data_IF_864401576954
#
_entry.id   IF_864401576954
#
_cell.length_a   1.000
_cell.length_b   1.000
_cell.length_c   1.000
_cell.angle_alpha   90.00
_cell.angle_beta   90.00
_cell.angle_gamma   90.00
#
_symmetry.space_group_name_H-M   'P 1'
#
loop_
_entity.id
_entity.type
_entity.pdbx_description
1 polymer ?
#
# COMPACT_ATOMS: atom_id res chain seq x y z
N UNK A 1 -25.80 41.53 29.22
CA UNK A 1 -24.20 40.42 28.70
C UNK A 1 -24.41 38.49 28.43
N UNK A 2 -24.97 38.48 27.42
CA UNK A 2 -25.19 37.26 27.55
C UNK A 2 -24.40 36.44 26.34
N UNK A 3 -23.85 35.29 27.11
CA UNK A 3 -22.85 35.19 26.41
C UNK A 3 -23.50 33.42 25.99
N UNK A 4 -23.69 33.32 24.80
CA UNK A 4 -24.12 32.37 23.75
C UNK A 4 -23.56 31.25 23.48
N UNK A 5 -23.30 29.54 24.35
CA UNK A 5 -22.60 28.69 24.14
C UNK A 5 -22.98 28.32 23.08
N UNK A 6 -21.85 28.37 22.11
CA UNK A 6 -21.36 27.27 20.77
C UNK A 6 -21.63 26.15 21.26
N UNK A 7 -22.16 25.26 20.73
CA UNK A 7 -21.95 23.56 20.60
C UNK A 7 -20.79 23.67 19.67
N UNK A 8 -20.21 22.52 20.55
CA UNK A 8 -18.66 22.18 20.40
C UNK A 8 -18.96 20.93 18.95
N UNK A 9 -20.19 20.74 18.54
CA UNK A 9 -20.36 19.80 17.64
C UNK A 9 -20.00 19.85 16.11
N UNK A 10 -20.08 21.52 15.55
CA UNK A 10 -19.80 21.78 14.49
C UNK A 10 -18.82 21.80 13.76
N UNK A 11 -17.13 21.40 14.66
CA UNK A 11 -16.16 21.93 13.88
C UNK A 11 -15.66 20.46 13.33
N UNK A 12 -16.68 18.92 13.42
CA UNK A 12 -16.01 18.04 13.15
C UNK A 12 -16.61 17.72 11.62
N UNK A 13 -17.75 18.48 11.19
CA UNK A 13 -17.96 18.44 9.69
C UNK A 13 -17.14 18.83 8.59
N UNK A 14 -15.83 19.61 8.97
CA UNK A 14 -14.83 19.72 8.14
C UNK A 14 -13.51 18.59 7.84
N UNK A 15 -13.56 17.72 8.35
CA UNK A 15 -12.37 16.46 8.40
C UNK A 15 -12.58 15.66 7.50
N UNK A 16 -11.11 15.49 6.72
CA UNK A 16 -10.74 14.54 5.40
C UNK A 16 -12.25 13.44 5.74
N UNK A 17 -12.49 13.06 5.04
CA UNK A 17 -13.83 11.90 4.87
C UNK A 17 -13.17 10.77 3.95
N UNK A 18 -11.88 11.01 4.21
CA UNK A 18 -11.38 9.34 3.13
C UNK A 18 -9.55 8.68 3.60
N UNK A 19 -10.26 7.67 3.53
CA UNK A 19 -8.73 7.18 3.98
C UNK A 19 -7.91 6.41 2.61
N UNK A 20 -6.76 6.85 2.25
CA UNK A 20 -5.84 6.55 1.18
C UNK A 20 -4.79 5.72 1.50
N UNK A 21 -4.60 4.56 0.67
CA UNK A 21 -3.63 3.81 1.02
C UNK A 21 -2.47 3.23 -0.24
N UNK A 22 -1.69 3.83 -0.50
CA UNK A 22 -0.86 3.35 -1.51
C UNK A 22 -0.06 2.08 -1.48
N UNK A 23 -0.12 1.46 -2.65
CA UNK A 23 1.14 0.44 -3.00
C UNK A 23 0.76 -0.89 -1.67
N UNK A 24 -0.66 -1.24 -1.23
CA UNK A 24 -1.02 -1.73 -0.14
C UNK A 24 0.53 -3.41 -0.18
N UNK A 25 0.80 -3.18 0.69
CA UNK A 25 1.19 -4.80 0.99
C UNK A 25 0.89 -5.28 2.23
N UNK A 26 1.05 -6.56 2.68
CA UNK A 26 0.57 -7.81 3.40
C UNK A 26 0.73 -7.35 4.68
N UNK A 27 2.07 -6.71 4.58
CA UNK A 27 2.47 -6.57 6.57
C UNK A 27 1.97 -4.90 6.85
N UNK A 28 1.91 -3.99 5.87
CA UNK A 28 1.18 -2.91 6.75
C UNK A 28 -0.01 -2.89 7.31
N UNK A 29 -1.33 -3.52 6.69
CA UNK A 29 -2.23 -4.44 7.15
C UNK A 29 -2.27 -5.56 8.16
N UNK A 30 -1.22 -5.92 8.83
CA UNK A 30 -0.74 -6.94 9.34
C UNK A 30 -1.27 -8.29 8.60
N UNK A 31 -2.23 -8.47 7.40
CA UNK A 31 -2.43 -9.50 6.87
C UNK A 31 -0.72 -10.60 6.95
N UNK A 32 -0.98 -11.96 6.71
CA UNK A 32 0.04 -13.30 6.49
C UNK A 32 0.58 -12.48 5.10
N UNK A 33 1.72 -12.52 4.98
CA UNK A 33 2.83 -12.80 3.46
C UNK A 33 2.10 -13.89 2.83
N UNK A 34 1.64 -13.70 1.37
CA UNK A 34 1.09 -14.74 0.72
C UNK A 34 2.20 -15.78 0.41
N UNK A 35 1.80 -16.74 0.11
CA UNK A 35 2.88 -18.12 -0.57
C UNK A 35 3.62 -17.76 -1.22
N UNK A 36 4.94 -17.99 -1.30
CA UNK A 36 6.03 -17.78 -1.82
C UNK A 36 6.39 -16.39 -1.93
N UNK A 37 6.10 -15.48 -1.18
CA UNK A 37 6.29 -14.13 -0.96
C UNK A 37 8.07 -14.15 -0.85
N UNK A 38 8.91 -13.08 -1.28
CA UNK A 38 10.43 -13.09 -1.53
C UNK A 38 10.41 -11.92 -1.67
N UNK A 39 11.68 -11.78 -0.61
CA UNK A 39 12.14 -9.96 -0.87
C UNK A 39 13.68 -9.91 -0.44
N UNK A 40 14.51 -9.07 -1.12
CA UNK A 40 15.93 -9.30 -0.84
C UNK A 40 16.16 -8.67 0.86
N UNK A 41 15.53 -8.33 1.48
CA UNK A 41 15.36 -7.91 2.73
C UNK A 41 15.73 -9.00 3.79
N UNK A 42 14.85 -9.98 3.74
CA UNK A 42 14.84 -11.23 4.14
C UNK A 42 15.72 -12.41 3.92
N UNK A 43 16.40 -12.53 2.92
CA UNK A 43 17.00 -13.14 2.70
C UNK A 43 18.45 -13.54 3.07
N UNK A 44 18.70 -14.45 3.74
CA UNK A 44 19.61 -14.40 4.75
C UNK A 44 21.07 -14.95 3.94
N UNK A 45 20.83 -15.36 2.76
CA UNK A 45 22.02 -15.82 1.31
C UNK A 45 22.72 -14.10 1.23
N UNK A 46 21.87 -12.91 1.41
CA UNK A 46 22.53 -11.86 0.82
C UNK A 46 23.54 -11.53 2.49
N UNK A 47 24.37 -10.86 1.99
CA UNK A 47 25.10 -10.15 2.82
C UNK A 47 24.51 -8.89 3.25
N UNK A 48 24.88 -8.76 4.76
CA UNK A 48 23.45 -7.51 5.38
C UNK A 48 23.65 -6.48 4.94
N UNK A 49 24.67 -5.90 4.56
CA UNK A 49 24.89 -4.96 3.88
C UNK A 49 24.45 -4.38 2.08
N UNK A 50 24.66 -5.85 1.81
CA UNK A 50 23.97 -5.38 0.63
C UNK A 50 22.00 -5.72 0.35
N UNK A 51 21.94 -6.33 1.87
CA UNK A 51 20.43 -6.64 1.70
C UNK A 51 19.44 -4.91 1.62
N UNK A 52 19.25 -4.04 1.96
CA UNK A 52 18.71 -2.55 1.71
C UNK A 52 18.84 -2.49 0.40
N UNK A 53 20.19 -2.16 0.27
CA UNK A 53 20.57 -1.58 -1.41
C UNK A 53 19.83 -2.76 -2.14
N UNK A 54 19.84 -4.09 -2.31
CA UNK A 54 19.10 -5.20 -3.21
C UNK A 54 17.48 -4.60 -3.50
N UNK A 55 17.08 -4.48 -1.56
CA UNK A 55 15.82 -4.56 -1.62
C UNK A 55 14.95 -2.93 -2.14
N UNK A 56 16.02 -2.39 -2.20
CA UNK A 56 15.86 -0.65 -3.34
C UNK A 56 15.14 -0.65 -4.46
N UNK A 57 16.80 -1.66 -5.01
CA UNK A 57 16.31 -2.07 -6.25
C UNK A 57 15.35 -2.33 -6.72
N UNK A 58 14.94 -3.82 -5.95
CA UNK A 58 14.01 -4.79 -6.23
C UNK A 58 12.46 -3.92 -6.31
N UNK A 59 12.21 -3.14 -4.98
CA UNK A 59 11.25 -2.59 -4.59
C UNK A 59 10.62 -1.47 -5.37
N UNK A 60 11.62 -1.22 -6.24
CA UNK A 60 11.00 -0.03 -7.26
C UNK A 60 11.14 -0.81 -8.72
N UNK A 61 11.52 -2.00 -8.74
CA UNK A 61 11.51 -2.89 -10.39
C UNK A 61 9.93 -2.56 -10.55
N UNK A 62 9.52 -2.77 -11.83
CA UNK A 62 8.94 -2.94 -12.91
C UNK A 62 8.83 -4.99 -12.66
N UNK A 63 7.48 -5.65 -12.31
CA UNK A 63 7.44 -7.22 -12.46
C UNK A 63 6.22 -7.28 -13.70
N UNK A 64 6.98 -8.74 -14.44
CA UNK A 64 5.52 -9.07 -15.76
C UNK A 64 5.38 -9.71 -14.91
N UNK A 65 3.77 -10.02 -14.27
CA UNK A 65 2.99 -11.29 -14.12
C UNK A 65 1.86 -11.30 -15.21
N UNK A 66 1.55 -12.37 -15.24
CA UNK A 66 0.48 -13.45 -15.99
C UNK A 66 -0.94 -12.33 -16.14
N UNK A 67 -1.85 -13.05 -16.51
CA UNK A 67 -3.33 -12.32 -16.27
C UNK A 67 -3.17 -12.36 -14.89
N UNK A 68 -3.87 -11.01 -13.92
CA UNK A 68 -4.23 -11.03 -12.52
C UNK A 68 -5.43 -11.34 -12.74
N UNK A 69 -6.28 -11.38 -13.85
CA UNK A 69 -7.50 -11.03 -13.73
C UNK A 69 -7.73 -12.87 -12.96
N UNK A 70 -7.39 -13.58 -13.23
CA UNK A 70 -7.44 -14.90 -13.17
C UNK A 70 -7.42 -14.91 -11.45
N UNK A 71 -6.43 -13.86 -10.63
CA UNK A 71 -5.85 -14.32 -9.65
C UNK A 71 -5.60 -15.61 -8.71
N UNK A 72 -4.97 -16.28 -9.82
CA UNK A 72 -3.83 -17.26 -9.77
C UNK A 72 -2.76 -16.86 -9.01
N UNK A 73 -2.35 -17.11 -7.99
CA UNK A 73 -0.66 -16.87 -7.14
C UNK A 73 0.44 -17.56 -8.19
N UNK A 74 0.14 -18.29 -9.50
CA UNK A 74 1.35 -18.73 -10.15
C UNK A 74 1.54 -18.12 -11.64
N UNK A 75 0.46 -16.77 -11.64
CA UNK A 75 0.73 -16.13 -12.73
C UNK A 75 1.96 -14.81 -12.02
N UNK A 76 1.67 -14.59 -10.59
CA UNK A 76 2.59 -13.47 -9.89
C UNK A 76 4.28 -13.57 -9.82
N UNK A 77 4.52 -12.76 -10.75
CA UNK A 77 6.40 -12.68 -10.22
C UNK A 77 6.74 -12.40 -9.14
N UNK A 78 7.56 -12.88 -8.17
CA UNK A 78 7.89 -12.62 -7.00
C UNK A 78 9.87 -12.25 -6.97
N UNK A 79 10.44 -12.81 -7.74
CA UNK A 79 11.57 -12.33 -7.53
C UNK A 79 12.47 -11.89 -8.58
N UNK A 80 12.29 -12.03 -9.70
CA UNK A 80 13.00 -10.68 -10.62
C UNK A 80 12.18 -9.79 -11.54
N UNK A 81 12.49 -8.91 -10.99
CA UNK A 81 11.86 -7.59 -12.22
C UNK A 81 12.30 -7.33 -13.48
N UNK A 82 11.26 -7.01 -14.34
CA UNK A 82 11.35 -7.43 -15.58
C UNK A 82 12.63 -6.24 -16.25
N UNK A 83 13.37 -5.96 -17.25
CA UNK A 83 14.16 -5.26 -17.68
C UNK A 83 13.83 -4.16 -18.29
N UNK A 84 12.79 -3.67 -18.57
CA UNK A 84 11.84 -2.80 -19.21
C UNK A 84 10.71 -2.38 -18.96
N UNK A 85 10.25 -1.32 -17.86
CA UNK A 85 10.96 0.18 -18.59
C UNK A 85 11.81 -0.09 -17.53
N UNK A 86 13.13 0.95 -17.10
CA UNK A 86 13.73 1.05 -16.24
C UNK A 86 13.20 1.98 -15.53
N UNK A 87 13.42 1.77 -14.07
CA UNK A 87 13.00 2.23 -12.84
C UNK A 87 13.93 4.13 -12.76
N UNK A 88 13.00 5.07 -12.38
CA UNK A 88 13.72 6.22 -12.23
C UNK A 88 14.70 6.02 -11.19
N UNK A 89 14.72 5.35 -10.14
CA UNK A 89 15.72 5.39 -8.86
C UNK A 89 17.55 4.68 -9.74
N UNK A 90 17.48 4.43 -11.23
CA UNK A 90 18.32 4.10 -11.65
C UNK A 90 18.89 5.02 -12.06
N UNK A 91 18.21 6.33 -12.98
CA UNK A 91 18.81 7.76 -12.95
C UNK A 91 18.90 8.76 -11.98
N UNK A 92 18.42 8.27 -10.72
CA UNK A 92 19.08 9.31 -9.46
C UNK A 92 20.35 9.08 -9.34
N UNK A 93 20.50 10.36 -8.95
CA UNK A 93 22.17 10.47 -8.56
C UNK A 93 22.32 9.72 -6.72
N UNK A 94 23.66 9.39 -6.10
CA UNK A 94 23.62 8.76 -5.26
C UNK A 94 23.16 9.34 -4.19
N UNK A 95 23.53 11.29 -4.36
CA UNK A 95 22.84 11.98 -3.04
C UNK A 95 21.14 11.90 -3.33
N UNK A 96 20.54 12.17 -4.29
CA UNK A 96 18.85 11.51 -4.52
C UNK A 96 18.72 10.64 -4.08
N UNK A 97 19.28 9.44 -4.11
CA UNK A 97 18.84 8.30 -3.66
C UNK A 97 18.86 8.28 -1.86
N UNK A 98 20.32 8.61 -1.65
CA UNK A 98 20.13 8.76 -0.24
C UNK A 98 19.40 10.02 0.62
N UNK A 99 18.59 10.67 -0.25
CA UNK A 99 17.62 11.44 0.42
C UNK A 99 16.29 11.23 0.39
N UNK A 100 16.14 10.09 -1.10
CA UNK A 100 14.64 9.48 -0.86
C UNK A 100 14.74 8.45 0.02
N UNK A 101 16.00 7.30 0.17
CA UNK A 101 16.00 5.98 0.95
C UNK A 101 17.01 6.24 2.11
N UNK A 102 17.20 7.17 2.58
CA UNK A 102 17.86 7.27 3.76
C UNK A 102 16.99 7.96 5.28
N UNK A 103 16.07 6.92 5.38
CA UNK A 103 15.16 7.29 6.80
C UNK A 103 15.92 6.13 7.97
N UNK A 104 16.47 6.24 8.44
CA UNK A 104 17.19 6.07 9.91
C UNK A 104 15.93 5.13 10.60
N UNK A 105 14.62 6.23 10.41
CA UNK A 105 13.89 5.07 10.96
C UNK A 105 12.54 4.21 10.25
N UNK A 106 13.51 3.97 9.24
CA UNK A 106 12.39 2.69 8.08
C UNK A 106 12.77 1.38 8.65
N UNK A 107 13.72 1.13 8.95
CA UNK A 107 14.02 0.11 10.02
C UNK A 107 12.78 -0.19 11.21
N UNK A 108 12.62 1.07 11.91
CA UNK A 108 11.35 1.02 12.72
C UNK A 108 10.42 0.54 12.35
N UNK A 109 9.53 1.20 11.19
CA UNK A 109 8.54 0.95 10.34
C UNK A 109 8.30 -0.41 10.17
N UNK A 110 9.50 -1.06 9.29
CA UNK A 110 9.45 -2.72 9.00
C UNK A 110 9.51 -3.58 10.32
N UNK A 111 10.49 -3.26 11.37
CA UNK A 111 10.70 -4.06 12.22
C UNK A 111 8.71 -4.09 13.14
N UNK A 112 7.85 -2.26 12.94
CA UNK A 112 6.60 -2.53 13.90
C UNK A 112 5.78 -3.09 12.98
N UNK A 113 5.79 -3.36 11.58
CA UNK A 113 4.73 -3.97 10.88
C UNK A 113 4.59 -5.39 11.05
N UNK A 114 5.93 -5.85 11.45
CA UNK A 114 5.99 -7.55 11.79
C UNK A 114 5.61 -7.77 13.16
N UNK A 115 6.50 -6.96 13.95
CA UNK A 115 5.73 -7.21 15.53
C UNK A 115 4.43 -6.48 16.03
N UNK A 116 3.81 -5.70 15.21
CA UNK A 116 2.57 -5.22 15.46
C UNK A 116 1.54 -5.90 14.41
N UNK A 117 1.74 -7.10 13.49
CA UNK A 117 0.53 -7.45 12.72
C UNK A 117 -0.80 -7.64 13.17
N UNK A 118 -1.02 -8.60 14.21
CA UNK A 118 -2.10 -8.39 14.79
C UNK A 118 -2.82 -7.51 15.62
N UNK A 119 -2.40 -6.58 15.52
CA UNK A 119 -2.89 -5.01 16.18
C UNK A 119 -3.04 -4.74 14.63
N UNK A 120 -2.15 -4.48 13.81
CA UNK A 120 -2.25 -3.66 12.37
C UNK A 120 -4.02 -4.35 11.70
N UNK A 121 -3.75 -5.56 11.68
CA UNK A 121 -5.02 -6.36 11.18
C UNK A 121 -6.38 -5.79 11.91
N UNK A 122 -6.40 -5.82 13.14
CA UNK A 122 -7.59 -5.59 13.81
C UNK A 122 -7.66 -4.43 13.54
N UNK A 123 -6.62 -3.39 13.04
CA UNK A 123 -6.94 -1.87 13.13
C UNK A 123 -7.58 -1.83 11.91
N UNK A 124 -7.27 -2.16 10.59
CA UNK A 124 -7.51 -2.25 9.68
C UNK A 124 -9.12 -3.09 9.33
N UNK A 125 -9.22 -4.16 9.83
CA UNK A 125 -10.52 -4.52 10.18
C UNK A 125 -11.78 -3.84 10.68
N UNK A 126 -11.23 -2.87 11.73
CA UNK A 126 -11.91 -1.93 12.43
C UNK A 126 -12.05 -1.23 11.34
N UNK A 127 -11.39 -0.12 11.15
CA UNK A 127 -11.49 0.73 9.90
C UNK A 127 -12.27 0.65 9.06
N UNK A 128 -12.25 -0.55 8.69
CA UNK A 128 -13.51 -0.83 7.33
C UNK A 128 -14.33 -1.44 7.21
N UNK A 129 -14.42 -2.66 8.45
CA UNK A 129 -16.10 -3.09 8.59
C UNK A 129 -16.72 -2.85 9.59
N UNK A 130 -16.07 -2.50 11.20
CA UNK A 130 -16.76 -1.94 11.96
C UNK A 130 -18.25 -1.20 12.18
N UNK A 131 -19.07 -1.33 11.98
CA UNK A 131 -20.33 -0.36 12.31
C UNK A 131 -20.32 0.57 13.00
N UNK A 132 -19.50 0.66 14.21
CA UNK A 132 -19.75 2.12 14.76
C UNK A 132 -18.65 2.72 14.51
N UNK A 133 -17.54 2.78 14.06
CA UNK A 133 -16.51 3.23 12.74
C UNK A 133 -17.67 4.25 12.22
N UNK A 134 -18.47 2.95 10.78
CA UNK A 134 -19.14 3.38 9.79
C UNK A 134 -19.94 4.62 10.88
N UNK A 135 -20.81 4.34 12.10
CA UNK A 135 -21.88 5.21 12.19
C UNK A 135 -20.88 6.95 13.07
N UNK A 136 -19.89 6.83 12.72
CA UNK A 136 -18.59 7.68 13.28
C UNK A 136 -18.43 8.44 12.30
N UNK A 137 -18.08 8.24 11.27
CA UNK A 137 -17.78 8.59 10.19
C UNK A 137 -18.35 8.08 9.11
N UNK A 138 -19.70 8.43 8.79
CA UNK A 138 -20.92 7.99 7.59
C UNK A 138 -20.11 8.43 6.39
N UNK A 139 -19.76 9.22 6.18
CA UNK A 139 -19.09 9.58 4.90
C UNK A 139 -17.83 8.94 4.48
N UNK A 140 -17.10 7.79 5.10
CA UNK A 140 -15.95 7.45 5.13
C UNK A 140 -15.72 6.90 3.93
N UNK A 141 -14.96 7.12 2.73
CA UNK A 141 -14.63 6.27 2.02
C UNK A 141 -13.38 5.95 1.87
N UNK A 142 -13.60 4.75 1.70
CA UNK A 142 -11.63 3.42 2.10
C UNK A 142 -11.82 3.37 0.37
N UNK A 143 -10.37 3.58 0.13
CA UNK A 143 -9.58 3.01 -0.94
C UNK A 143 -8.60 2.37 -0.69
N UNK A 144 -8.49 1.26 -1.78
CA UNK A 144 -7.33 0.25 -1.78
C UNK A 144 -6.55 0.41 -2.98
N UNK A 145 -5.66 0.55 -3.27
CA UNK A 145 -4.82 0.36 -5.21
C UNK A 145 -3.50 -0.23 -4.94
N UNK A 146 -3.44 -1.11 -5.84
CA UNK A 146 -2.13 -1.61 -6.10
C UNK A 146 -0.90 -1.08 -7.57
N UNK A 147 -0.83 -1.26 -8.02
CA UNK A 147 0.27 -0.93 -9.48
C UNK A 147 0.38 -2.48 -9.89
N UNK A 148 0.20 -2.87 -10.69
CA UNK A 148 0.02 -3.75 -11.82
C UNK A 148 1.23 -4.25 -11.78
N UNK A 149 2.70 -3.77 -11.98
CA UNK A 149 3.68 -3.86 -11.63
C UNK A 149 4.26 -4.10 -10.48
N UNK A 150 3.87 -4.04 -9.49
CA UNK A 150 4.44 -4.10 -8.20
C UNK A 150 4.95 -5.61 -7.70
N UNK A 151 5.85 -5.62 -7.14
CA UNK A 151 6.58 -6.84 -6.30
C UNK A 151 5.18 -7.74 -5.87
N UNK A 152 5.19 -9.08 -6.18
CA UNK A 152 4.19 -10.19 -6.01
C UNK A 152 3.19 -10.21 -4.72
N UNK A 153 3.85 -9.34 -3.55
CA UNK A 153 2.87 -9.32 -2.33
C UNK A 153 1.77 -8.08 -2.57
N UNK A 154 1.88 -7.33 -3.51
CA UNK A 154 0.74 -6.05 -4.11
C UNK A 154 -0.38 -6.84 -4.35
N UNK A 155 -0.53 -7.45 -5.32
CA UNK A 155 -1.63 -8.09 -6.35
C UNK A 155 -2.10 -8.94 -5.54
N UNK A 156 -1.34 -9.57 -4.74
CA UNK A 156 -1.55 -10.72 -3.72
C UNK A 156 -2.92 -10.31 -2.25
N UNK A 157 -2.29 -9.18 -1.87
CA UNK A 157 -2.54 -8.77 -0.79
C UNK A 157 -3.99 -7.32 -1.40
N UNK A 158 -4.12 -6.96 -2.28
CA UNK A 158 -5.41 -6.11 -3.02
C UNK A 158 -6.16 -7.65 -2.48
N UNK A 159 -6.18 -9.07 -3.32
CA UNK A 159 -7.15 -9.81 -3.63
C UNK A 159 -7.17 -10.47 -2.30
N UNK A 160 -6.66 -9.99 -1.13
CA UNK A 160 -6.74 -10.54 0.38
C UNK A 160 -8.10 -9.39 0.82
N UNK A 161 -7.96 -8.52 0.52
CA UNK A 161 -8.34 -7.15 0.73
C UNK A 161 -10.11 -7.61 0.19
N UNK A 162 -10.02 -8.12 -1.25
CA UNK A 162 -11.14 -7.88 -1.51
C UNK A 162 -12.54 -9.42 -1.57
N UNK A 163 -11.34 -10.39 -1.01
CA UNK A 163 -12.43 -11.51 -0.08
C UNK A 163 -12.69 -11.19 0.80
N UNK A 164 -11.86 -10.37 1.65
CA UNK A 164 -12.50 -9.94 3.21
C UNK A 164 -13.14 -9.07 3.24
N UNK A 165 -13.50 -8.05 1.80
CA UNK A 165 -14.82 -7.16 1.81
C UNK A 165 -16.02 -7.93 1.35
N UNK A 166 -16.14 -8.62 0.72
CA UNK A 166 -17.09 -9.66 0.22
C UNK A 166 -17.61 -10.32 1.71
N UNK A 167 -16.62 -11.03 2.14
CA UNK A 167 -17.02 -11.46 3.59
C UNK A 167 -17.60 -10.68 4.62
N UNK A 168 -17.43 -9.45 4.26
CA UNK A 168 -18.46 -8.54 4.82
C UNK A 168 -19.39 -7.79 4.09
N UNK A 169 -20.24 -8.29 3.11
CA UNK A 169 -21.24 -7.96 2.62
C UNK A 169 -20.73 -7.38 1.24
N UNK A 170 -19.66 -6.66 1.24
CA UNK A 170 -18.75 -6.27 -0.14
C UNK A 170 -19.07 -4.57 -0.04
N UNK A 171 -18.46 -4.06 -0.74
CA UNK A 171 -18.48 -2.38 -1.31
C UNK A 171 -18.18 -1.28 -0.11
N UNK A 172 -17.49 -2.08 0.94
CA UNK A 172 -16.58 -0.85 1.86
C UNK A 172 -15.35 -0.82 1.55
N UNK A 173 -14.70 -1.31 0.70
CA UNK A 173 -13.47 -1.29 0.31
C UNK A 173 -13.55 -1.12 -1.37
N UNK A 174 -13.01 0.20 -1.74
CA UNK A 174 -12.50 0.41 -3.45
C UNK A 174 -11.53 -0.31 -3.33
N UNK A 175 -11.41 -1.31 -4.28
CA UNK A 175 -9.90 -1.82 -5.03
C UNK A 175 -9.76 -1.44 -6.33
N UNK A 176 -8.53 -1.41 -6.45
CA UNK A 176 -8.14 -1.21 -8.22
C UNK A 176 -6.71 -1.50 -8.55
N UNK A 177 -6.45 -2.15 -9.93
CA UNK A 177 -4.90 -1.90 -10.03
C UNK A 177 -4.68 -0.74 -11.20
N UNK A 178 -3.57 -0.05 -10.70
CA UNK A 178 -2.65 1.16 -11.42
C UNK A 178 -2.04 0.32 -12.80
N UNK A 179 -2.82 0.21 -14.10
CA UNK A 179 -1.85 0.00 -15.14
C UNK A 179 -0.53 0.34 -14.94
N UNK A 180 -0.22 -0.81 -15.59
CA UNK A 180 1.56 0.29 -16.25
C UNK A 180 2.52 0.68 -14.91
N UNK A 181 1.88 0.43 -14.03
CA UNK A 181 3.05 1.33 -12.63
C UNK A 181 3.26 0.05 -12.09
N UNK A 182 4.91 0.66 -11.37
CA UNK A 182 5.37 -0.42 -10.30
C UNK A 182 5.12 0.30 -8.63
N UNK A 183 5.54 -0.16 -8.00
CA UNK A 183 5.26 -0.15 -6.34
C UNK A 183 5.59 1.32 -5.93
N UNK A 184 7.07 2.16 -6.73
CA UNK A 184 7.38 3.45 -6.87
C UNK A 184 6.63 4.44 -7.78
N UNK A 185 5.37 4.37 -8.23
CA UNK A 185 4.41 5.02 -9.38
C UNK A 185 4.70 7.01 -9.14
N UNK A 186 4.70 7.10 -7.96
CA UNK A 186 5.05 8.35 -7.82
C UNK A 186 6.21 8.73 -7.69
N UNK A 187 7.16 8.57 -7.74
CA UNK A 187 8.31 8.32 -8.63
C UNK A 187 8.54 8.93 -10.16
N UNK A 188 7.93 7.58 -10.47
CA UNK A 188 8.33 7.01 -12.37
C UNK A 188 6.99 8.16 -12.92
N UNK A 189 5.58 8.40 -12.29
CA UNK A 189 4.73 8.96 -13.27
C UNK A 189 3.86 9.81 -12.15
N UNK A 190 4.69 11.06 -11.21
CA UNK A 190 3.85 11.08 -10.24
C UNK A 190 2.16 12.01 -10.91
N UNK A 191 2.02 12.06 -12.08
CA UNK A 191 1.01 12.70 -12.41
C UNK A 191 -0.59 11.51 -12.58
N UNK A 192 -0.06 10.21 -13.02
CA UNK A 192 -1.11 8.95 -12.67
C UNK A 192 -0.91 8.50 -11.11
N UNK A 193 -0.24 8.77 -10.78
CA UNK A 193 -0.33 8.91 -8.99
C UNK A 193 -1.11 9.90 -8.15
N UNK A 194 -1.10 10.91 -8.76
CA UNK A 194 -2.34 11.92 -8.11
C UNK A 194 -3.29 11.60 -9.08
N UNK A 195 -3.51 11.56 -10.01
CA UNK A 195 -4.48 10.62 -10.63
C UNK A 195 -5.65 9.88 -10.48
N UNK A 196 -4.71 9.14 -9.79
CA UNK A 196 -5.45 8.13 -9.13
C UNK A 196 -5.96 8.47 -7.64
N UNK A 197 -4.82 9.44 -6.54
CA UNK A 197 -5.51 9.50 -5.88
C UNK A 197 -6.56 10.70 -5.56
N UNK A 198 -6.41 11.72 -6.83
CA UNK A 198 -7.81 12.33 -6.99
C UNK A 198 -8.95 11.37 -7.62
N UNK A 199 -8.97 10.14 -7.80
CA UNK A 199 -9.97 9.93 -8.38
C UNK A 199 -10.47 8.60 -6.90
N UNK A 200 -9.59 8.51 -5.86
CA UNK A 200 -10.20 7.82 -4.61
C UNK A 200 -11.24 8.80 -3.46
N UNK A 201 -10.60 10.30 -4.09
CA UNK A 201 -10.87 11.20 -3.14
C UNK A 201 -12.63 11.64 -4.10
N UNK A 202 -12.90 11.38 -5.51
CA UNK A 202 -13.92 12.15 -6.26
C UNK A 202 -15.42 10.98 -6.06
N UNK A 203 -14.86 9.33 -6.23
CA UNK A 203 -15.86 8.46 -6.37
C UNK A 203 -15.82 8.22 -5.06
#
# INVERSE_FOLDING_TARGET
MIIHDKHPATILQSHPSESLTQSIDAASIGHAPPPNSWAPFFNPTIPEELQFPSFTQWVTGYFNHGDLSTRDPNVVSHVVPATSPIPSIYNMSEEEIARASNNPIGALDAAQMVFLAPHLLGAFRKACFDERIKQILPYMKISAFCCEHTGGYGPATLWDIEDEDKEHEGGHVKTRFIPQANHFTHWDDPNRALEVYLSCIRA
#
